data_IF_674228863368
#
_entry.id   IF_674228863368
#
_cell.length_a   1.000
_cell.length_b   1.000
_cell.length_c   1.000
_cell.angle_alpha   90.00
_cell.angle_beta   90.00
_cell.angle_gamma   90.00
#
_symmetry.space_group_name_H-M   'P 1'
#
loop_
_entity.id
_entity.type
_entity.pdbx_description
1 polymer ?
#
# COMPACT_ATOMS: atom_id res chain seq x y z
N UNK A 1 2.48 -5.44 -14.65
CA UNK A 1 2.06 -5.77 -13.55
C UNK A 1 2.65 -4.78 -12.72
N UNK A 2 2.50 -4.13 -11.53
CA UNK A 2 2.70 -3.69 -10.73
C UNK A 2 3.76 -4.05 -9.88
N UNK A 3 5.02 -3.53 -9.26
CA UNK A 3 5.96 -4.25 -8.58
C UNK A 3 5.72 -3.51 -7.39
N UNK A 4 5.31 -4.38 -6.54
CA UNK A 4 5.16 -3.51 -4.63
C UNK A 4 6.59 -3.71 -3.93
N UNK A 5 7.29 -2.55 -3.46
CA UNK A 5 8.56 -2.39 -2.50
C UNK A 5 8.08 -2.30 -1.26
N UNK A 6 9.11 -2.59 -0.57
CA UNK A 6 9.22 -1.67 1.28
C UNK A 6 10.25 -0.55 1.04
N UNK A 7 9.68 0.27 1.76
CA UNK A 7 10.66 1.52 1.85
C UNK A 7 11.72 1.01 2.89
N UNK A 8 12.99 1.24 2.53
CA UNK A 8 14.29 0.67 3.36
C UNK A 8 13.93 1.35 4.99
N UNK A 9 13.52 2.83 5.23
CA UNK A 9 13.64 3.25 6.50
C UNK A 9 12.55 2.44 7.04
N UNK A 10 10.84 2.13 6.48
CA UNK A 10 10.45 1.21 7.01
C UNK A 10 10.44 0.02 7.57
N UNK A 11 11.26 -0.75 7.13
CA UNK A 11 12.14 -2.01 6.85
C UNK A 11 13.18 -1.82 8.44
N UNK A 12 13.73 -0.66 8.73
CA UNK A 12 14.61 -0.21 9.12
C UNK A 12 13.45 -0.06 10.88
N UNK A 13 12.49 0.20 10.85
CA UNK A 13 12.13 0.69 11.98
C UNK A 13 11.38 -0.76 12.11
N UNK A 14 10.76 -1.58 11.47
CA UNK A 14 10.48 -3.24 11.64
C UNK A 14 12.15 -4.27 12.30
N UNK A 15 12.80 -3.91 11.55
CA UNK A 15 14.28 -4.50 12.32
C UNK A 15 14.70 -3.66 13.74
N UNK A 16 14.22 -2.63 13.85
CA UNK A 16 14.40 -1.95 15.27
C UNK A 16 13.30 -2.97 16.25
N UNK A 17 12.43 -2.54 15.89
CA UNK A 17 10.83 -3.13 16.54
C UNK A 17 11.22 -4.77 16.97
N UNK A 18 11.77 -5.83 15.79
CA UNK A 18 12.29 -7.23 16.60
C UNK A 18 13.21 -6.86 17.22
N UNK A 19 14.30 -6.25 17.32
CA UNK A 19 15.42 -6.20 17.74
C UNK A 19 15.06 -6.07 19.67
N UNK A 20 14.37 -4.94 19.59
CA UNK A 20 13.88 -4.60 21.09
C UNK A 20 13.21 -5.68 21.38
N UNK A 21 12.46 -6.90 20.67
CA UNK A 21 11.15 -7.38 21.39
C UNK A 21 12.19 -8.59 22.18
N UNK A 22 13.35 -8.71 21.25
CA UNK A 22 14.17 -10.24 21.67
C UNK A 22 13.86 -11.59 21.16
N UNK A 23 12.28 -11.55 20.72
CA UNK A 23 12.18 -12.59 20.01
C UNK A 23 12.52 -13.24 18.72
N UNK A 24 12.99 -14.13 18.92
CA UNK A 24 13.35 -14.81 17.19
C UNK A 24 11.93 -15.00 16.78
N UNK A 25 11.08 -15.78 17.60
CA UNK A 25 9.95 -15.82 16.06
C UNK A 25 9.56 -14.33 15.45
N UNK A 26 9.80 -13.28 16.00
CA UNK A 26 9.16 -11.63 15.48
C UNK A 26 9.93 -11.98 14.63
N UNK A 27 11.41 -12.09 14.60
CA UNK A 27 12.53 -12.20 13.78
C UNK A 27 12.36 -12.89 12.59
N UNK A 28 11.73 -13.88 12.40
CA UNK A 28 11.39 -15.07 11.40
C UNK A 28 10.06 -14.46 10.97
N UNK A 29 9.03 -13.87 11.70
CA UNK A 29 7.84 -13.27 10.65
C UNK A 29 8.50 -12.11 10.06
N UNK A 30 9.39 -11.73 10.47
CA UNK A 30 9.89 -10.62 9.36
C UNK A 30 10.70 -10.88 8.40
N UNK A 31 11.59 -11.54 8.61
CA UNK A 31 12.40 -12.34 7.38
C UNK A 31 11.29 -12.71 6.37
N UNK A 32 10.03 -13.62 6.95
CA UNK A 32 8.71 -13.82 5.83
C UNK A 32 8.42 -12.99 5.30
N UNK A 33 8.12 -12.04 6.27
CA UNK A 33 7.38 -10.97 5.35
C UNK A 33 8.10 -9.85 4.65
N UNK A 34 8.96 -10.11 4.85
CA UNK A 34 10.59 -9.20 3.54
C UNK A 34 10.59 -10.08 2.22
N UNK A 35 10.46 -11.55 2.50
CA UNK A 35 10.86 -12.22 1.65
C UNK A 35 10.40 -12.08 0.15
N UNK A 36 8.97 -11.37 0.10
CA UNK A 36 8.36 -11.46 -1.48
C UNK A 36 8.27 -9.87 -1.98
N UNK A 37 9.55 -9.35 -0.94
CA UNK A 37 9.11 -7.46 -0.78
C UNK A 37 10.86 -7.28 -1.01
N UNK A 38 10.92 -6.36 -2.38
CA UNK A 38 11.97 -5.84 -2.68
C UNK A 38 12.23 -4.12 -1.36
N UNK A 39 13.22 -4.15 -0.67
CA UNK A 39 13.33 -3.23 0.01
C UNK A 39 14.08 -2.56 -1.14
N UNK A 40 13.29 -0.75 -1.22
CA UNK A 40 13.85 0.02 -2.15
C UNK A 40 14.59 1.01 -1.50
N UNK A 41 15.83 1.39 -1.78
CA UNK A 41 16.91 1.81 -0.91
C UNK A 41 16.56 3.68 -0.81
N UNK A 42 16.79 4.10 0.04
CA UNK A 42 16.50 5.60 0.04
C UNK A 42 17.78 5.98 -0.36
N UNK A 43 17.94 6.79 -1.21
CA UNK A 43 18.57 7.19 -1.98
C UNK A 43 18.88 8.77 -2.31
N UNK A 44 20.19 9.29 -3.02
CA UNK A 44 20.19 10.67 -2.99
C UNK A 44 18.76 11.36 -3.44
N UNK A 45 18.21 10.87 -4.51
CA UNK A 45 16.69 11.66 -4.85
C UNK A 45 15.88 11.83 -3.55
N UNK A 46 15.58 10.83 -3.03
CA UNK A 46 14.77 10.52 -2.03
C UNK A 46 15.21 11.84 -0.72
N UNK A 47 16.69 11.75 -0.47
CA UNK A 47 17.01 12.80 0.25
C UNK A 47 16.60 14.19 -0.21
N UNK A 48 16.75 14.74 -0.94
CA UNK A 48 16.95 15.93 -1.54
C UNK A 48 15.42 16.05 -1.69
N UNK A 49 14.20 15.38 -2.01
CA UNK A 49 12.46 15.31 -2.20
C UNK A 49 12.31 15.72 -0.67
N UNK A 50 12.95 14.90 0.48
CA UNK A 50 12.43 14.61 1.96
C UNK A 50 13.12 16.29 2.16
N UNK A 51 13.81 16.54 2.00
CA UNK A 51 14.70 18.25 2.27
C UNK A 51 13.54 19.50 2.17
N UNK A 52 13.12 18.91 0.38
CA UNK A 52 12.15 20.05 0.14
C UNK A 52 11.10 19.71 0.56
N UNK A 53 10.21 18.73 0.65
CA UNK A 53 8.76 18.06 1.26
C UNK A 53 8.72 18.99 2.76
N UNK A 54 10.19 18.63 3.40
CA UNK A 54 9.82 19.21 5.36
C UNK A 54 9.99 20.49 5.12
N UNK A 55 10.79 21.37 4.20
CA UNK A 55 10.96 22.85 4.18
C UNK A 55 9.76 23.35 3.79
N UNK A 56 8.86 22.70 3.02
CA UNK A 56 7.28 23.04 2.66
C UNK A 56 6.13 22.74 3.34
N UNK A 57 6.53 21.99 4.10
CA UNK A 57 5.27 21.39 5.10
C UNK A 57 5.73 22.39 6.29
N UNK A 58 6.67 22.78 6.60
CA UNK A 58 7.17 23.56 7.77
C UNK A 58 6.70 25.04 7.34
N UNK A 59 6.79 25.53 6.25
CA UNK A 59 6.50 27.05 5.83
C UNK A 59 4.94 27.23 5.74
N UNK A 60 4.48 26.27 5.71
CA UNK A 60 2.79 26.21 5.30
C UNK A 60 2.08 25.97 6.82
N UNK A 61 2.78 25.26 7.83
CA UNK A 61 2.65 25.30 9.35
C UNK A 61 1.52 23.79 9.30
N UNK A 62 2.47 23.01 8.48
CA UNK A 62 1.77 21.62 8.72
C UNK A 62 2.58 20.73 8.65
N UNK A 63 3.35 20.24 9.79
CA UNK A 63 4.54 19.66 9.93
C UNK A 63 3.65 18.19 10.02
N UNK A 64 4.66 17.00 9.27
CA UNK A 64 3.79 15.84 9.65
C UNK A 64 5.29 14.99 10.14
N UNK A 65 5.14 13.73 10.77
CA UNK A 65 5.70 13.04 11.55
C UNK A 65 7.33 13.13 10.84
N UNK A 66 8.15 12.73 11.54
CA UNK A 66 9.92 13.06 10.60
C UNK A 66 9.72 11.47 9.78
N UNK A 67 9.37 10.30 10.65
CA UNK A 67 9.37 9.20 9.92
C UNK A 67 8.45 9.50 8.67
N UNK A 68 7.20 9.66 8.92
CA UNK A 68 6.78 10.15 7.63
C UNK A 68 6.55 11.11 6.54
N UNK A 69 7.62 11.88 6.88
CA UNK A 69 8.46 12.36 5.57
C UNK A 69 9.20 11.95 4.98
N UNK A 70 9.63 10.99 5.53
CA UNK A 70 10.57 10.08 4.88
C UNK A 70 10.01 9.19 4.27
N UNK A 71 8.73 8.47 4.43
CA UNK A 71 8.16 7.48 3.86
C UNK A 71 7.56 8.20 2.72
N UNK A 72 6.84 9.72 2.48
CA UNK A 72 6.66 10.28 1.84
C UNK A 72 7.25 10.69 0.83
N UNK A 73 8.49 11.21 1.21
CA UNK A 73 9.58 11.94 0.19
C UNK A 73 10.17 10.77 -0.65
N UNK A 74 10.10 8.95 -0.02
CA UNK A 74 10.76 8.30 -0.74
C UNK A 74 9.71 7.43 -1.41
N UNK A 75 8.41 8.25 -1.76
CA UNK A 75 7.57 7.15 -2.49
C UNK A 75 7.45 8.39 -3.59
N UNK A 76 7.00 10.06 -3.23
CA UNK A 76 7.44 10.76 -4.10
C UNK A 76 8.63 10.66 -5.13
N UNK A 77 9.95 10.55 -4.88
CA UNK A 77 10.82 10.33 -5.33
C UNK A 77 10.98 9.34 -6.23
N UNK A 78 10.48 8.40 -6.39
CA UNK A 78 9.67 6.75 -6.62
C UNK A 78 9.00 7.26 -7.83
N UNK A 79 7.68 7.82 -7.62
CA UNK A 79 6.67 8.64 -8.28
C UNK A 79 5.79 7.23 -8.20
N UNK A 80 5.69 6.61 -7.01
CA UNK A 80 5.35 5.37 -6.65
C UNK A 80 3.90 5.78 -5.71
N UNK A 81 2.51 4.64 -5.72
CA UNK A 81 1.69 5.04 -4.68
C UNK A 81 1.77 4.47 -3.43
N UNK A 82 2.04 5.62 -2.33
CA UNK A 82 2.09 5.13 -0.93
C UNK A 82 0.48 4.30 -0.43
N UNK A 83 0.82 3.01 -0.19
CA UNK A 83 -0.05 2.07 0.96
C UNK A 83 0.41 2.24 2.00
N UNK A 84 -1.15 3.15 2.64
CA UNK A 84 -0.69 3.40 4.07
C UNK A 84 -2.54 3.37 4.78
N UNK A 85 -2.45 3.01 6.32
CA UNK A 85 -3.60 3.07 6.57
C UNK A 85 -3.75 4.42 7.56
N UNK A 86 -2.66 5.12 7.88
CA UNK A 86 -2.68 6.75 8.28
C UNK A 86 -2.62 7.50 7.10
N UNK A 87 -3.97 7.47 6.31
CA UNK A 87 -4.06 8.14 5.16
C UNK A 87 -4.80 9.80 5.66
N UNK A 88 -5.06 10.30 6.88
CA UNK A 88 -5.05 11.33 7.42
C UNK A 88 -4.04 12.53 7.21
N UNK A 89 -2.35 11.92 7.57
CA UNK A 89 -1.12 11.68 7.44
C UNK A 89 -0.64 12.17 6.56
N UNK A 90 -0.93 11.54 5.49
CA UNK A 90 -0.51 11.57 4.30
C UNK A 90 -0.76 12.77 3.37
N UNK A 91 -2.10 12.75 3.36
CA UNK A 91 -3.00 14.07 2.78
C UNK A 91 -2.31 15.42 2.80
N UNK A 92 -1.99 15.82 3.50
CA UNK A 92 -1.11 17.37 3.44
C UNK A 92 0.09 16.98 2.41
N UNK A 93 0.58 16.06 2.60
CA UNK A 93 1.68 15.89 1.27
C UNK A 93 1.42 16.14 -0.54
N UNK A 94 2.06 17.39 -1.23
CA UNK A 94 1.31 17.46 -2.43
C UNK A 94 1.74 16.45 -3.33
N UNK A 95 1.38 16.12 -4.24
CA UNK A 95 1.93 15.35 -5.30
C UNK A 95 2.01 13.96 -4.98
N UNK A 96 1.81 13.23 -3.39
CA UNK A 96 1.84 12.23 -3.55
C UNK A 96 0.52 11.40 -3.45
N UNK A 97 0.52 9.76 -3.98
CA UNK A 97 -0.14 9.02 -4.89
C UNK A 97 -0.99 8.63 -3.62
N UNK A 98 -1.56 8.26 -2.89
CA UNK A 98 -2.18 7.16 -1.96
C UNK A 98 -3.00 6.03 -2.53
N UNK A 99 -2.83 5.06 -2.08
CA UNK A 99 -3.75 4.05 -2.00
C UNK A 99 -4.13 3.04 -0.70
N UNK A 100 -5.25 3.25 -0.85
CA UNK A 100 -5.73 2.87 1.12
C UNK A 100 -5.97 1.32 0.53
N UNK A 101 -5.61 0.51 1.14
CA UNK A 101 -6.13 -1.31 0.96
C UNK A 101 -7.09 -1.70 2.04
N UNK A 102 -7.94 -1.60 1.84
CA UNK A 102 -9.06 -2.78 2.19
C UNK A 102 -10.14 -3.23 1.65
N UNK A 103 -10.15 -3.82 0.71
CA UNK A 103 -10.93 -4.76 0.55
C UNK A 103 -10.38 -6.62 0.53
N UNK A 104 -10.28 -7.25 1.35
CA UNK A 104 -10.47 -8.89 0.50
C UNK A 104 -11.68 -8.79 -0.10
N UNK A 105 -11.74 -8.94 -1.21
CA UNK A 105 -12.99 -9.37 -1.99
C UNK A 105 -12.78 -10.70 -1.88
N UNK A 106 -13.87 -10.67 -1.19
CA UNK A 106 -14.67 -12.28 -0.98
C UNK A 106 -14.44 -13.10 -2.25
N UNK A 107 -13.78 -14.40 -2.34
CA UNK A 107 -13.37 -15.10 -3.70
C UNK A 107 -15.32 -15.54 -3.76
N UNK A 108 -16.06 -14.86 -4.31
CA UNK A 108 -17.49 -15.69 -4.74
C UNK A 108 -16.92 -15.83 -6.28
N UNK A 109 -17.46 -17.40 -6.62
CA UNK A 109 -17.39 -17.75 -7.33
C UNK A 109 -15.88 -17.76 -8.39
N UNK A 110 -15.23 -19.13 -8.54
CA UNK A 110 -15.03 -19.39 -9.59
C UNK A 110 -15.16 -19.88 -11.04
N UNK A 111 -15.08 -18.85 -11.62
CA UNK A 111 -15.89 -19.24 -13.31
C UNK A 111 -15.09 -20.35 -13.92
N UNK A 112 -15.64 -21.42 -13.62
CA UNK A 112 -15.67 -22.76 -15.23
C UNK A 112 -17.15 -22.69 -15.56
N UNK A 113 -17.14 -22.12 -16.67
CA UNK A 113 -17.76 -23.17 -17.89
C UNK A 113 -17.93 -22.98 -19.60
N UNK A 114 -17.46 -23.28 -19.96
CA UNK A 114 -17.24 -22.98 -21.86
C UNK A 114 -18.65 -23.41 -22.05
N UNK A 115 -19.42 -22.94 -22.79
CA UNK A 115 -19.98 -23.34 -23.49
C UNK A 115 -21.15 -22.32 -24.72
N UNK A 116 -20.80 -22.04 -25.93
CA UNK A 116 -22.12 -22.51 -27.14
C UNK A 116 -22.94 -21.19 -27.18
N UNK A 117 -22.54 -20.46 -28.15
CA UNK A 117 -23.77 -20.01 -28.99
C UNK A 117 -25.16 -20.50 -29.31
N UNK A 118 -26.14 -20.23 -29.02
CA UNK A 118 -27.54 -19.99 -29.62
C UNK A 118 -28.65 -19.63 -29.49
N UNK A 119 -29.76 -19.43 -30.34
CA UNK A 119 -30.98 -18.53 -30.03
C UNK A 119 -32.23 -18.80 -29.30
N UNK A 120 -32.58 -17.48 -29.03
CA UNK A 120 -33.72 -16.82 -29.24
C UNK A 120 -35.08 -17.86 -28.24
N UNK A 121 -36.07 -16.83 -27.54
CA UNK A 121 -36.96 -17.21 -26.95
C UNK A 121 -37.04 -16.70 -25.63
N UNK A 122 -37.78 -15.27 -25.25
CA UNK A 122 -39.35 -15.44 -25.02
C UNK A 122 -39.94 -15.00 -24.10
N UNK A 123 -40.66 -14.25 -23.55
CA UNK A 123 -40.71 -13.18 -22.26
C UNK A 123 -41.87 -14.36 -21.55
N UNK A 124 -41.50 -14.26 -19.91
CA UNK A 124 -42.98 -13.75 -18.98
C UNK A 124 -42.78 -14.56 -18.06
N UNK A 125 -42.57 -13.66 -16.61
CA UNK A 125 -43.00 -14.09 -15.47
C UNK A 125 -42.26 -14.78 -14.57
N UNK A 126 -41.85 -14.33 -13.26
CA UNK A 126 -41.20 -15.01 -11.63
C UNK A 126 -40.22 -14.54 -11.16
N UNK A 127 -40.68 -13.45 -10.18
CA UNK A 127 -39.52 -12.78 -9.67
C UNK A 127 -38.65 -14.08 -9.17
N UNK A 128 -36.96 -13.51 -9.06
CA UNK A 128 -35.72 -13.94 -8.16
C UNK A 128 -36.01 -13.86 -7.11
N UNK A 129 -36.13 -14.63 -5.88
CA UNK A 129 -35.97 -14.12 -4.57
C UNK A 129 -34.49 -14.39 -3.95
N UNK A 130 -34.08 -13.13 -4.07
CA UNK A 130 -32.32 -13.83 -2.99
C UNK A 130 -32.80 -13.67 -1.61
N UNK A 131 -32.20 -14.53 -1.01
CA UNK A 131 -31.92 -14.79 0.47
C UNK A 131 -30.24 -14.68 0.61
N UNK A 132 -30.36 -13.45 2.27
CA UNK A 132 -28.66 -13.57 2.56
C UNK A 132 -27.91 -14.91 2.61
#
# INVERSE_FOLDING_TARGET
MGEVGLCSVVAAELACGVAKSGSTRNRQALDLCLAPLGILPFDEAALWCCGDLRGDLERQGMPIGAHDALIAAHALSLQASLVTNNLKEFERVPGLLLANRVKPSCCAGQGDEHRLIERRGGVLGGRPLWRV
#
